data_IF_479621658122
#
_entry.id   IF_479621658122
#
_cell.length_a   1.000
_cell.length_b   1.000
_cell.length_c   1.000
_cell.angle_alpha   90.00
_cell.angle_beta   90.00
_cell.angle_gamma   90.00
#
_symmetry.space_group_name_H-M   'P 1'
#
loop_
_entity.id
_entity.type
_entity.pdbx_description
1 polymer ?
#
# COMPACT_ATOMS: atom_id res chain seq x y z
N UNK A 1 -6.01 -15.81 3.71
CA UNK A 1 -4.96 -15.56 4.94
C UNK A 1 -3.76 -16.52 4.17
N UNK A 2 -2.45 -15.67 3.96
CA UNK A 2 -1.32 -16.22 3.75
C UNK A 2 -0.35 -17.54 4.70
N UNK A 3 -0.37 -18.68 3.88
CA UNK A 3 -0.08 -19.86 4.92
C UNK A 3 0.83 -19.76 6.03
N UNK A 4 1.69 -18.47 5.96
CA UNK A 4 2.85 -18.23 6.83
C UNK A 4 1.95 -17.36 8.60
N UNK A 5 0.69 -17.20 8.06
CA UNK A 5 -0.30 -16.39 9.12
C UNK A 5 -1.55 -17.69 9.63
N UNK A 6 -1.60 -18.58 8.67
CA UNK A 6 -2.14 -19.54 8.94
C UNK A 6 -2.22 -20.08 10.65
N UNK A 7 -3.31 -20.15 11.14
CA UNK A 7 -3.58 -21.12 12.62
C UNK A 7 -4.46 -21.81 12.58
N UNK A 8 -4.81 -22.71 13.55
CA UNK A 8 -6.19 -23.44 13.28
C UNK A 8 -7.47 -22.70 14.37
N UNK A 9 -6.06 -22.20 15.20
CA UNK A 9 -6.91 -21.19 16.19
C UNK A 9 -7.03 -20.04 15.55
N UNK A 10 -8.06 -19.21 15.98
CA UNK A 10 -8.43 -17.83 15.10
C UNK A 10 -7.57 -16.69 16.02
N UNK A 11 -6.95 -16.84 17.32
CA UNK A 11 -6.15 -16.05 18.53
C UNK A 11 -5.08 -16.17 18.03
N UNK A 12 -4.29 -17.33 17.61
CA UNK A 12 -3.17 -17.45 17.29
C UNK A 12 -3.01 -17.15 15.93
N UNK A 13 -3.99 -17.21 14.80
CA UNK A 13 -3.53 -16.26 13.99
C UNK A 13 -3.29 -14.87 13.79
N UNK A 14 -4.40 -14.07 14.28
CA UNK A 14 -4.22 -12.59 14.94
C UNK A 14 -3.06 -12.33 15.68
N UNK A 15 -2.26 -13.37 16.79
CA UNK A 15 -1.68 -12.87 17.37
C UNK A 15 0.02 -12.97 16.51
N UNK A 16 -0.31 -14.29 15.52
CA UNK A 16 0.45 -13.57 13.86
C UNK A 16 0.81 -12.49 13.47
N UNK A 17 -0.32 -12.40 13.30
CA UNK A 17 -1.03 -11.01 12.29
C UNK A 17 -0.68 -9.73 12.98
N UNK A 18 -1.19 -9.79 14.04
CA UNK A 18 -1.14 -8.44 14.90
C UNK A 18 -0.81 -8.42 16.55
N UNK A 19 -0.04 -7.67 16.25
CA UNK A 19 0.61 -7.49 18.07
C UNK A 19 -0.54 -7.37 19.03
N UNK A 20 -0.25 -7.72 20.37
CA UNK A 20 -1.23 -7.45 21.66
C UNK A 20 -1.75 -6.39 21.68
N UNK A 21 -1.32 -5.47 21.34
CA UNK A 21 -1.46 -3.64 21.43
C UNK A 21 -2.15 -3.10 19.90
N UNK A 22 -2.81 -3.74 18.81
CA UNK A 22 -2.52 -3.52 17.76
C UNK A 22 -4.66 -2.88 18.25
N UNK A 23 -4.35 -1.53 18.37
CA UNK A 23 -6.08 -1.39 17.28
C UNK A 23 -6.25 -0.72 16.30
N UNK A 24 -7.64 -0.91 15.97
CA UNK A 24 -7.99 -0.28 14.44
C UNK A 24 -7.87 1.24 14.88
N UNK A 25 -6.92 1.35 13.57
CA UNK A 25 -6.19 2.78 13.51
C UNK A 25 -7.03 3.69 11.95
N UNK A 26 -8.40 4.60 12.70
CA UNK A 26 -8.63 5.21 11.86
C UNK A 26 -8.18 6.02 10.54
N UNK A 27 -8.94 5.81 9.77
CA UNK A 27 -8.06 6.61 7.91
C UNK A 27 -7.24 7.51 8.55
N UNK A 28 -5.84 7.51 8.31
CA UNK A 28 -4.83 8.38 8.75
C UNK A 28 -5.39 9.80 7.82
N UNK A 29 -5.56 11.11 7.66
CA UNK A 29 -6.17 12.24 6.83
C UNK A 29 -4.75 12.28 5.62
N UNK A 30 -3.68 12.34 6.37
CA UNK A 30 -2.41 12.37 5.62
C UNK A 30 -2.26 11.04 4.53
N UNK A 31 -3.14 10.33 4.50
CA UNK A 31 -2.98 9.11 3.43
C UNK A 31 -3.69 9.26 2.13
N UNK A 32 -2.96 10.28 1.31
CA UNK A 32 -3.29 10.45 -0.21
C UNK A 32 -3.88 9.79 -0.66
N UNK A 33 -4.62 10.08 -1.78
CA UNK A 33 -4.61 9.18 -3.01
C UNK A 33 -3.05 9.10 -4.01
N UNK A 34 -2.35 9.95 -3.42
CA UNK A 34 -0.92 10.23 -4.26
C UNK A 34 -0.37 9.26 -3.30
N UNK A 35 0.22 9.11 -2.35
CA UNK A 35 0.83 8.39 -0.98
C UNK A 35 0.38 6.69 -1.84
N UNK A 36 -0.93 6.28 -1.49
CA UNK A 36 -1.15 5.02 -2.36
C UNK A 36 -0.60 4.71 -4.07
N UNK A 37 -0.54 5.87 -4.29
CA UNK A 37 0.20 5.17 -5.78
C UNK A 37 1.23 5.23 -5.76
N UNK A 38 2.21 6.12 -5.17
CA UNK A 38 4.12 6.16 -5.17
C UNK A 38 4.31 4.38 -4.53
N UNK A 39 3.08 4.48 -3.59
CA UNK A 39 3.32 3.05 -2.63
C UNK A 39 3.43 1.64 -4.00
N UNK A 40 2.51 1.82 -5.09
CA UNK A 40 2.66 1.16 -6.12
C UNK A 40 3.67 1.04 -7.26
N UNK A 41 3.56 2.08 -7.21
CA UNK A 41 5.10 2.63 -8.59
C UNK A 41 6.19 2.63 -7.76
N UNK A 42 6.56 2.94 -6.17
CA UNK A 42 7.93 2.48 -6.03
C UNK A 42 8.31 1.28 -5.60
N UNK A 43 7.54 0.18 -5.29
CA UNK A 43 7.48 -0.88 -5.34
C UNK A 43 8.01 -1.97 -6.30
N UNK A 44 7.79 -0.94 -7.65
CA UNK A 44 7.83 -1.71 -9.02
C UNK A 44 6.08 -2.52 -9.01
N UNK A 45 5.40 -2.52 -8.29
CA UNK A 45 4.44 -3.57 -8.72
C UNK A 45 2.92 -3.06 -9.64
N UNK A 46 3.17 -1.99 -10.05
CA UNK A 46 2.72 -1.00 -11.32
C UNK A 46 3.41 0.09 -11.90
N UNK A 47 2.78 0.24 -13.72
CA UNK A 47 3.27 1.75 -13.95
C UNK A 47 1.88 2.09 -14.13
N UNK A 48 2.03 3.05 -13.36
CA UNK A 48 1.01 4.64 -14.12
C UNK A 48 1.34 5.60 -15.04
N UNK A 49 0.78 5.99 -15.94
CA UNK A 49 0.39 6.39 -16.84
C UNK A 49 -0.84 7.75 -16.87
N UNK A 50 -0.46 8.95 -16.44
CA UNK A 50 -1.59 9.87 -16.59
C UNK A 50 -1.36 11.11 -17.97
N UNK A 51 -2.34 10.97 -18.02
CA UNK A 51 -2.90 11.56 -19.09
C UNK A 51 -3.78 12.98 -19.03
N UNK A 52 -3.32 14.49 -19.18
CA UNK A 52 -3.18 15.39 -18.50
C UNK A 52 -4.67 16.10 -19.23
N UNK A 53 -5.68 17.18 -18.94
CA UNK A 53 -6.51 18.01 -20.12
C UNK A 53 -5.43 18.82 -20.45
N UNK A 54 -5.34 18.97 -22.13
CA UNK A 54 -4.99 20.13 -22.48
C UNK A 54 -4.94 21.52 -22.35
N UNK A 55 -5.74 21.90 -21.71
CA UNK A 55 -6.52 23.57 -21.32
C UNK A 55 -6.32 23.36 -20.21
N UNK A 56 -6.24 22.26 -19.02
CA UNK A 56 -5.77 22.42 -17.59
C UNK A 56 -4.22 21.22 -17.38
N UNK A 57 -3.46 21.59 -17.16
CA UNK A 57 -2.32 20.50 -17.06
C UNK A 57 -2.55 19.87 -15.41
N UNK A 58 -3.17 20.56 -14.28
CA UNK A 58 -3.46 20.00 -13.00
C UNK A 58 -4.28 18.95 -13.02
N UNK A 59 -5.51 18.53 -13.74
CA UNK A 59 -6.26 17.65 -14.04
C UNK A 59 -5.80 16.41 -14.55
N UNK A 60 -6.30 15.13 -14.77
CA UNK A 60 -6.22 14.39 -15.23
C UNK A 60 -7.59 13.46 -15.75
N UNK A 61 -7.27 13.50 -17.47
CA UNK A 61 -8.57 13.37 -18.03
C UNK A 61 -8.88 11.81 -18.13
N UNK A 62 -7.90 10.90 -17.95
CA UNK A 62 -7.47 9.48 -17.28
C UNK A 62 -6.29 8.97 -17.47
N UNK A 63 -6.28 7.58 -16.59
CA UNK A 63 -4.74 7.12 -16.24
C UNK A 63 -4.67 5.73 -16.65
N UNK A 64 -3.79 5.29 -17.14
CA UNK A 64 -3.76 3.71 -17.53
C UNK A 64 -2.79 3.16 -16.43
N UNK A 65 -3.28 2.10 -16.16
CA UNK A 65 -2.22 1.49 -15.26
C UNK A 65 -2.55 0.09 -15.49
N UNK A 66 -0.71 -0.30 -15.59
CA UNK A 66 -0.15 -1.50 -16.02
C UNK A 66 0.21 -2.35 -14.78
N UNK A 67 -0.86 -3.45 -14.17
CA UNK A 67 -0.40 -4.18 -13.21
C UNK A 67 1.22 -4.83 -13.70
N UNK A 68 2.37 -4.77 -12.90
CA UNK A 68 3.49 -5.32 -13.26
C UNK A 68 3.27 -6.56 -12.13
N UNK A 69 3.49 -6.75 -10.51
CA UNK A 69 3.50 -7.95 -9.77
C UNK A 69 2.65 -7.71 -8.87
N UNK A 70 2.25 -8.30 -7.84
CA UNK A 70 1.72 -8.23 -6.72
C UNK A 70 3.14 -8.89 -5.34
N UNK A 71 2.88 -8.24 -4.71
CA UNK A 71 4.16 -8.30 -3.31
C UNK A 71 3.64 -9.00 -2.32
N UNK A 72 4.17 -10.35 -2.12
CA UNK A 72 3.46 -10.74 -0.94
C UNK A 72 4.18 -10.30 0.43
N UNK A 73 3.42 -10.66 1.86
CA UNK A 73 4.54 -11.00 3.10
C UNK A 73 5.86 -10.65 3.02
N UNK A 74 6.39 -12.20 2.81
CA UNK A 74 7.99 -12.24 2.80
C UNK A 74 8.22 -11.39 2.13
N UNK A 75 8.38 -10.02 1.13
CA UNK A 75 9.03 -9.09 0.34
C UNK A 75 9.30 -8.14 1.59
N UNK A 76 8.27 -7.96 2.62
CA UNK A 76 8.51 -7.00 3.45
C UNK A 76 9.56 -7.18 4.44
N UNK A 77 9.82 -8.86 4.63
CA UNK A 77 10.64 -9.23 6.31
C UNK A 77 9.91 -9.92 6.93
N UNK A 78 9.99 -10.18 8.17
CA UNK A 78 9.78 -10.72 9.43
C UNK A 78 8.62 -9.91 10.14
N UNK A 79 9.05 -8.59 9.81
CA UNK A 79 7.72 -7.30 10.72
C UNK A 79 7.16 -6.67 9.59
N UNK A 80 5.97 -7.23 9.58
CA UNK A 80 5.18 -6.28 8.66
C UNK A 80 4.95 -5.01 8.55
N UNK A 81 5.02 -4.68 10.16
CA UNK A 81 4.85 -2.94 10.44
C UNK A 81 6.02 -2.51 10.69
N UNK A 82 7.18 -2.79 10.02
CA UNK A 82 8.51 -2.23 9.70
C UNK A 82 8.34 -1.13 8.49
N UNK A 83 7.84 -0.15 8.77
CA UNK A 83 7.94 0.84 7.17
C UNK A 83 9.29 0.73 6.39
N UNK A 84 9.00 0.15 4.95
CA UNK A 84 9.95 0.61 3.77
C UNK A 84 9.87 1.93 3.53
N UNK A 85 11.34 2.61 3.47
CA UNK A 85 11.31 4.13 3.07
C UNK A 85 10.95 4.41 1.80
N UNK A 86 10.68 4.98 1.57
CA UNK A 86 10.21 5.50 -0.31
C UNK A 86 11.81 5.40 -0.72
N UNK A 87 11.68 5.42 -2.35
CA UNK A 87 13.30 6.01 -2.62
C UNK A 87 13.07 7.01 -3.26
N UNK A 88 11.96 7.76 -3.16
CA UNK A 88 11.89 9.23 -3.66
C UNK A 88 11.29 10.12 -1.90
N UNK A 89 11.80 11.59 -1.48
CA UNK A 89 11.01 12.25 -1.08
C UNK A 89 9.74 12.32 -0.79
N UNK A 90 8.88 11.76 0.40
CA UNK A 90 7.30 12.03 0.45
C UNK A 90 7.24 11.67 1.83
N UNK A 91 6.10 12.48 2.25
CA UNK A 91 5.49 12.35 3.94
C UNK A 91 3.61 11.94 3.99
N UNK A 92 3.76 10.79 4.55
CA UNK A 92 5.33 10.35 5.30
C UNK A 92 6.48 9.50 4.19
N UNK A 93 7.68 9.37 5.33
CA UNK A 93 8.78 9.16 4.28
C UNK A 93 8.61 7.39 4.24
N UNK A 94 7.75 6.57 4.60
CA UNK A 94 7.65 5.09 3.77
C UNK A 94 6.17 4.61 4.59
N UNK A 95 6.62 3.07 4.06
CA UNK A 95 4.91 2.64 4.30
C UNK A 95 5.34 0.90 4.58
N UNK A 96 4.49 0.71 5.23
CA UNK A 96 4.01 -1.04 5.79
C UNK A 96 3.87 -1.73 4.70
N UNK A 97 3.42 -3.22 5.00
CA UNK A 97 2.80 -3.97 4.20
C UNK A 97 1.51 -3.82 4.41
N UNK A 98 0.74 -3.40 5.10
CA UNK A 98 -0.93 -2.91 5.42
C UNK A 98 -0.82 -1.98 4.66
N UNK A 99 0.11 -0.82 4.41
CA UNK A 99 -0.46 0.47 3.61
C UNK A 99 -0.11 -0.41 1.91
N UNK A 100 0.37 -1.13 2.08
CA UNK A 100 0.99 -1.75 0.49
C UNK A 100 -0.83 -2.39 0.21
N UNK A 101 -1.05 -3.28 1.15
CA UNK A 101 -2.32 -4.17 0.89
C UNK A 101 -3.41 -2.91 0.40
N UNK A 102 -3.27 -1.75 1.25
CA UNK A 102 -4.60 -0.87 1.42
C UNK A 102 -4.66 0.07 0.15
N UNK A 103 -3.56 0.00 -0.38
CA UNK A 103 -2.89 0.62 -1.87
C UNK A 103 -3.71 0.36 -3.19
N UNK A 104 -3.96 -1.42 -3.27
CA UNK A 104 -4.75 -1.75 -3.78
C UNK A 104 -6.20 -1.88 -4.02
N UNK A 105 -6.66 -1.18 -3.12
CA UNK A 105 -7.99 -0.39 -2.89
C UNK A 105 -8.26 1.09 -3.22
N UNK A 106 -7.26 1.67 -3.01
CA UNK A 106 -7.20 3.06 -2.41
C UNK A 106 -6.83 3.59 -3.73
N UNK A 107 -5.88 3.12 -4.55
CA UNK A 107 -5.39 3.97 -5.95
C UNK A 107 -6.86 3.73 -6.95
N UNK A 108 -7.45 2.80 -7.07
CA UNK A 108 -8.60 2.40 -7.96
C UNK A 108 -9.66 2.70 -8.28
N UNK A 109 -10.18 3.05 -6.33
CA UNK A 109 -11.55 3.29 -6.09
C UNK A 109 -11.36 5.26 -5.95
N UNK A 110 -12.06 5.45 -7.07
CA UNK A 110 -12.82 6.85 -7.05
C UNK A 110 -14.00 7.33 -7.99
#
# INVERSE_FOLDING_TARGET
MEPEFWDKNPFKATDKAFPSDFHFKPIAVNKTRTFYEIILVDSNSVSIKHFKDPKDQSLNTHSTIQILKVLQPRHFGSDLKKGKKFSVPFDPIGYTYWDYVEAWTKVFWH
#
